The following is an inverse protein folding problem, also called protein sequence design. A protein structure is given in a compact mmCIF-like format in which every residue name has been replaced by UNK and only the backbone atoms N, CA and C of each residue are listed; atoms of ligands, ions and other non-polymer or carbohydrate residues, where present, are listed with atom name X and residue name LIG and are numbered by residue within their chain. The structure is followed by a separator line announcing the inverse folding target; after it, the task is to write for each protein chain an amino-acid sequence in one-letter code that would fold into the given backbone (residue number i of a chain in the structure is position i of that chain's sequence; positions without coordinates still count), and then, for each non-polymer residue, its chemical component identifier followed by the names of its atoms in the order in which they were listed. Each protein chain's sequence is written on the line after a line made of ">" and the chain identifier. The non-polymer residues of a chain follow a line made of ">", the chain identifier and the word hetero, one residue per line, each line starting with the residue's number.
data_IF_545228940718
#
_entry.id   IF_545228940718
#
_cell.length_a   1.000
_cell.length_b   1.000
_cell.length_c   1.000
_cell.angle_alpha   90.00
_cell.angle_beta   90.00
_cell.angle_gamma   90.00
#
_symmetry.space_group_name_H-M   'P 1'
#
loop_
_entity.id
_entity.type
_entity.pdbx_description
1 polymer ?
#
# COMPACT_ATOMS: atom_id res chain seq x y z
N UNK A 1 -1.99 19.80 2.44
CA UNK A 1 -2.23 18.92 1.57
C UNK A 1 -2.40 17.49 2.13
N UNK A 2 -3.01 16.22 1.97
CA UNK A 2 -3.31 15.09 2.55
C UNK A 2 -1.82 14.81 2.77
N UNK A 3 -1.38 13.59 3.31
CA UNK A 3 -0.59 12.52 3.15
C UNK A 3 -0.84 11.61 3.07
N UNK A 4 -0.37 10.85 1.76
CA UNK A 4 -0.44 9.48 1.79
C UNK A 4 1.22 8.76 1.42
N UNK A 5 0.88 7.74 2.32
CA UNK A 5 2.49 6.86 2.41
C UNK A 5 1.93 5.44 1.64
N UNK A 6 2.95 4.87 0.74
CA UNK A 6 2.88 3.38 0.28
C UNK A 6 4.47 2.97 1.13
N UNK A 7 4.35 2.02 1.80
CA UNK A 7 4.97 1.60 2.27
C UNK A 7 5.16 -0.23 1.76
N UNK A 8 5.91 -0.54 1.40
CA UNK A 8 6.89 -1.60 0.74
C UNK A 8 7.68 -2.45 1.28
N UNK A 9 7.35 -3.67 1.61
CA UNK A 9 8.51 -4.48 1.82
C UNK A 9 9.08 -5.23 0.60
N UNK A 10 10.79 -4.74 0.45
CA UNK A 10 11.35 -5.33 -0.38
C UNK A 10 10.96 -3.97 -1.39
N UNK A 11 12.57 -3.77 -2.36
CA UNK A 11 13.08 -3.15 -3.43
C UNK A 11 12.04 -3.32 -4.38
N UNK A 12 12.26 -2.13 -5.06
CA UNK A 12 11.73 -1.96 -6.91
C UNK A 12 12.70 -2.06 -7.49
N UNK A 13 13.17 -3.59 -8.15
CA UNK A 13 14.64 -3.78 -8.63
C UNK A 13 14.59 -3.58 -10.14
N UNK A 14 13.69 -3.96 -10.92
CA UNK A 14 13.08 -3.52 -12.34
C UNK A 14 13.11 -2.09 -12.87
N UNK A 15 14.01 -1.61 -13.70
CA UNK A 15 13.95 -0.35 -14.05
C UNK A 15 12.38 0.22 -14.85
N UNK A 16 11.84 -0.56 -15.47
CA UNK A 16 10.68 -0.10 -16.27
C UNK A 16 9.73 -0.11 -14.93
N UNK A 17 9.22 -0.73 -13.97
CA UNK A 17 8.52 -0.27 -12.96
C UNK A 17 9.09 1.10 -12.17
N UNK A 18 10.43 1.00 -12.06
CA UNK A 18 10.84 2.20 -11.24
C UNK A 18 10.22 3.26 -12.26
N UNK A 19 10.70 3.20 -13.00
CA UNK A 19 9.81 4.29 -14.28
C UNK A 19 8.59 4.79 -14.18
N UNK A 20 7.75 3.68 -14.34
CA UNK A 20 6.45 3.71 -14.36
C UNK A 20 5.69 4.19 -12.79
N UNK A 21 6.38 4.19 -11.27
CA UNK A 21 5.97 3.97 -10.16
C UNK A 21 6.95 5.71 -9.69
N UNK A 22 7.97 6.27 -10.74
CA UNK A 22 8.36 7.65 -10.47
C UNK A 22 7.41 8.70 -11.29
N UNK A 23 6.80 8.48 -12.59
CA UNK A 23 5.92 8.87 -13.22
C UNK A 23 5.30 9.26 -12.53
N UNK A 24 3.83 8.40 -12.10
CA UNK A 24 2.87 8.63 -10.94
C UNK A 24 3.31 9.42 -9.71
N UNK A 25 4.00 8.98 -9.57
CA UNK A 25 4.53 9.71 -7.97
C UNK A 25 4.73 11.08 -8.62
N UNK A 26 5.18 11.86 -9.26
CA UNK A 26 5.23 13.25 -9.82
C UNK A 26 4.36 13.23 -10.06
N UNK A 27 2.71 12.84 -10.91
CA UNK A 27 1.99 13.21 -11.00
C UNK A 27 0.92 13.79 -9.63
N UNK A 28 1.25 12.73 -8.71
CA UNK A 28 0.48 12.29 -7.29
C UNK A 28 0.93 14.36 -6.65
N UNK A 29 2.77 14.73 -6.61
CA UNK A 29 2.83 15.70 -6.01
C UNK A 29 1.70 17.10 -6.28
N UNK A 30 0.91 17.16 -7.23
CA UNK A 30 -0.14 17.89 -6.99
C UNK A 30 -1.58 18.14 -6.55
N UNK A 31 -1.63 16.50 -6.31
CA UNK A 31 -3.23 16.43 -5.09
C UNK A 31 -2.47 15.76 -3.66
N UNK A 32 -1.42 15.36 -3.27
CA UNK A 32 -0.81 15.12 -1.84
C UNK A 32 0.31 14.87 -1.84
N UNK A 33 0.66 14.57 -0.50
CA UNK A 33 2.25 14.44 0.25
C UNK A 33 2.27 13.45 0.30
N UNK A 34 2.60 13.23 -1.28
CA UNK A 34 2.89 11.22 -1.52
C UNK A 34 3.95 10.88 -1.40
N UNK A 35 4.33 10.01 -0.51
CA UNK A 35 5.67 9.25 0.06
C UNK A 35 5.49 8.02 -0.05
N UNK A 36 6.63 7.24 -0.77
CA UNK A 36 7.08 5.36 -1.10
C UNK A 36 8.37 5.50 0.36
N UNK A 37 8.08 4.73 1.06
CA UNK A 37 8.46 3.90 2.34
C UNK A 37 8.80 2.35 1.60
N UNK A 38 10.22 1.95 1.78
CA UNK A 38 10.61 0.97 1.23
C UNK A 38 11.58 0.59 2.56
N UNK A 39 10.66 -0.94 2.82
CA UNK A 39 11.36 -1.48 4.53
C UNK A 39 11.92 -2.82 3.66
N UNK A 40 13.02 -2.93 4.74
CA UNK A 40 14.21 -4.13 3.68
C UNK A 40 12.96 -5.56 4.47
N UNK A 41 13.20 -6.54 3.68
CA UNK A 41 12.56 -7.83 3.67
C UNK A 41 13.34 -8.78 4.52
N UNK A 42 12.16 -9.52 5.19
CA UNK A 42 13.31 -10.04 6.57
C UNK A 42 14.04 -11.39 6.57
N UNK A 43 15.04 -11.47 6.15
CA UNK A 43 15.73 -12.43 5.72
C UNK A 43 14.83 -14.25 5.93
N UNK A 44 14.83 -15.00 4.87
CA UNK A 44 14.47 -16.24 5.46
C UNK A 44 15.72 -17.02 5.02
N UNK A 45 16.14 -17.93 5.72
CA UNK A 45 17.52 -18.47 5.05
C UNK A 45 17.32 -19.94 4.59
N UNK A 46 16.42 -20.25 4.46
CA UNK A 46 16.07 -21.44 3.70
C UNK A 46 14.54 -21.30 2.98
N UNK A 47 14.81 -22.26 1.82
CA UNK A 47 13.35 -22.28 0.56
C UNK A 47 12.47 -22.94 0.99
N UNK A 48 12.60 -23.70 1.89
CA UNK A 48 11.83 -24.60 2.58
C UNK A 48 11.72 -24.61 4.39
N UNK A 49 11.60 -22.94 4.48
CA UNK A 49 11.16 -22.78 5.90
C UNK A 49 10.03 -23.00 6.42
N UNK A 50 9.69 -23.51 7.32
CA UNK A 50 8.94 -23.51 8.66
C UNK A 50 7.69 -23.03 8.27
N UNK A 51 6.71 -22.94 8.97
CA UNK A 51 5.43 -22.04 9.06
C UNK A 51 5.87 -20.85 10.32
N UNK A 52 6.52 -21.82 10.91
CA UNK A 52 7.27 -20.41 12.37
C UNK A 52 8.22 -19.70 11.83
N UNK A 53 8.96 -20.03 11.09
CA UNK A 53 10.36 -19.21 10.49
C UNK A 53 9.38 -18.05 9.88
N UNK A 54 8.31 -19.04 8.68
CA UNK A 54 7.77 -17.15 7.85
C UNK A 54 7.32 -16.93 8.87
N UNK A 55 6.31 -16.96 10.14
CA UNK A 55 5.65 -16.20 10.74
C UNK A 55 6.18 -15.38 12.04
N UNK A 56 7.99 -15.49 12.39
CA UNK A 56 8.75 -14.45 12.81
C UNK A 56 8.96 -13.87 11.78
N UNK A 57 9.79 -14.20 10.62
CA UNK A 57 10.22 -13.00 9.55
C UNK A 57 9.00 -12.15 9.37
N UNK A 58 7.44 -12.31 9.19
CA UNK A 58 6.35 -11.56 8.94
C UNK A 58 6.54 -10.96 10.42
N UNK A 59 6.29 -11.04 11.43
CA UNK A 59 5.95 -10.20 12.82
C UNK A 59 7.17 -9.48 12.47
N UNK A 60 8.37 -9.45 12.22
CA UNK A 60 9.54 -8.67 12.32
C UNK A 60 9.64 -7.78 11.30
N UNK A 61 8.96 -8.02 10.22
CA UNK A 61 8.20 -7.06 8.96
C UNK A 61 6.93 -6.44 9.51
N UNK A 62 5.97 -6.56 10.19
CA UNK A 62 5.20 -6.44 10.61
C UNK A 62 5.75 -4.64 12.01
N UNK A 63 6.36 -5.39 12.41
CA UNK A 63 6.71 -4.33 13.46
C UNK A 63 8.00 -3.07 13.04
N UNK A 64 8.61 -3.14 12.09
CA UNK A 64 8.75 -2.33 11.10
C UNK A 64 7.67 -1.29 10.13
N UNK A 65 6.82 -2.35 9.54
CA UNK A 65 5.74 -1.57 9.37
C UNK A 65 4.95 -0.20 10.21
N UNK A 66 5.01 -0.80 11.28
CA UNK A 66 3.47 -0.18 12.16
C UNK A 66 4.58 1.35 12.96
N UNK A 67 5.92 0.71 12.96
CA UNK A 67 6.60 1.62 13.37
C UNK A 67 7.07 3.22 12.24
N UNK A 68 6.88 2.58 10.96
CA UNK A 68 6.76 3.91 10.05
C UNK A 68 5.70 4.43 10.24
N UNK A 69 4.57 4.74 10.78
CA UNK A 69 3.27 4.97 10.31
C UNK A 69 3.38 6.38 11.37
N UNK A 70 2.91 7.23 10.71
CA UNK A 70 2.46 8.36 11.26
C UNK A 70 1.54 8.10 12.90
N UNK A 71 1.25 9.60 13.20
CA UNK A 71 0.35 9.34 14.31
C UNK A 71 -0.98 9.45 14.35
N UNK A 72 -1.96 7.99 14.25
CA UNK A 72 -3.47 8.29 13.85
C UNK A 72 -3.16 8.01 12.18
N UNK A 73 -2.69 7.71 11.01
CA UNK A 73 -2.84 7.31 10.02
C UNK A 73 -3.71 6.02 10.20
N UNK A 74 -4.09 6.41 8.96
CA UNK A 74 -5.37 5.03 8.85
C UNK A 74 -4.01 4.03 8.01
N UNK A 75 -4.75 2.78 8.16
CA UNK A 75 -3.54 1.80 7.30
C UNK A 75 -4.44 1.17 6.57
N UNK A 76 -3.99 0.87 5.00
CA UNK A 76 -4.59 0.34 4.19
C UNK A 76 -4.17 -0.71 3.51
N UNK A 77 -4.26 -2.18 4.00
CA UNK A 77 -3.34 -3.24 3.36
C UNK A 77 -3.72 -3.87 2.71
N UNK A 78 -2.97 -4.17 1.71
CA UNK A 78 -2.99 -5.00 0.27
C UNK A 78 -2.89 -6.08 0.50
N UNK A 79 -4.01 -7.01 0.68
CA UNK A 79 -3.55 -8.33 0.66
C UNK A 79 -4.99 -9.07 0.13
N UNK A 80 -5.28 -10.33 -0.50
CA UNK A 80 -6.09 -10.89 -1.12
C UNK A 80 -7.45 -11.07 -0.54
N UNK A 81 -7.41 -11.39 1.32
CA UNK A 81 -8.76 -11.25 1.75
C UNK A 81 -9.18 -10.35 2.14
N UNK A 82 -10.71 -9.97 2.07
CA UNK A 82 -11.72 -8.97 2.22
C UNK A 82 -12.02 -7.83 0.98
N UNK A 83 -12.69 -7.37 1.19
CA UNK A 83 -13.69 -6.66 -0.02
C UNK A 83 -12.90 -6.14 -0.71
N UNK A 84 -13.41 -6.44 -2.41
CA UNK A 84 -12.33 -5.67 -3.22
C UNK A 84 -12.78 -4.23 -3.54
N UNK A 85 -11.99 -3.21 -3.75
CA UNK A 85 -12.39 -1.97 -3.98
C UNK A 85 -12.43 -1.72 -5.76
N UNK A 86 -13.49 -0.46 -5.69
CA UNK A 86 -13.41 -0.03 -7.34
C UNK A 86 -12.63 1.28 -7.06
N UNK A 87 -12.27 1.46 -8.31
CA UNK A 87 -11.14 2.49 -8.42
C UNK A 87 -12.21 3.70 -7.49
N UNK A 88 -13.55 3.72 -7.95
CA UNK A 88 -14.42 5.11 -7.09
C UNK A 88 -14.29 4.96 -5.24
N UNK A 89 -14.36 3.53 -5.12
CA UNK A 89 -14.73 3.47 -3.44
C UNK A 89 -13.21 3.34 -3.09
N UNK A 90 -12.43 3.73 -4.02
CA UNK A 90 -11.21 3.79 -3.08
C UNK A 90 -11.10 5.04 -3.49
N UNK A 91 -11.59 6.05 -4.13
CA UNK A 91 -11.43 7.17 -4.33
C UNK A 91 -12.68 8.02 -2.96
N UNK A 92 -13.54 7.68 -2.67
CA UNK A 92 -14.22 7.67 -1.75
C UNK A 92 -13.28 7.34 -0.52
N UNK A 93 -12.36 6.23 -0.23
CA UNK A 93 -11.71 6.26 0.91
C UNK A 93 -10.70 7.63 1.49
N UNK A 94 -10.20 7.61 0.43
CA UNK A 94 -9.35 9.22 0.49
C UNK A 94 -9.64 10.12 0.57
N UNK A 95 -11.45 10.50 0.44
CA UNK A 95 -11.98 11.79 0.53
C UNK A 95 -12.41 11.65 2.01
N UNK A 96 -13.16 10.36 2.58
CA UNK A 96 -13.52 10.39 3.52
C UNK A 96 -12.53 10.54 4.33
N UNK A 97 -11.41 10.28 4.07
CA UNK A 97 -10.15 9.98 5.53
C UNK A 97 -9.59 11.79 5.34
N UNK A 98 -9.58 12.39 4.16
CA UNK A 98 -9.43 13.76 4.08
C UNK A 98 -10.40 14.93 5.03
N UNK A 99 -11.59 14.71 4.61
CA UNK A 99 -12.71 15.02 5.50
C UNK A 99 -12.92 14.76 6.92
N UNK A 100 -12.25 13.59 7.17
CA UNK A 100 -12.40 13.31 9.05
C UNK A 100 -11.45 13.88 9.80
N UNK A 101 -10.65 15.28 9.27
CA UNK A 101 -9.59 15.37 9.97
C UNK A 101 -8.39 14.77 10.59
N UNK A 102 -8.55 13.25 10.34
CA UNK A 102 -7.18 12.63 10.55
C UNK A 102 -6.88 11.94 9.38
N UNK A 103 -6.56 12.89 7.97
CA UNK A 103 -6.56 12.63 7.31
C UNK A 103 -5.31 11.74 6.15
N UNK A 104 -4.35 11.97 7.31
CA UNK A 104 -3.50 10.57 6.70
C UNK A 104 -3.68 9.52 6.62
N UNK A 105 -3.05 8.84 5.43
CA UNK A 105 -3.02 7.00 4.70
C UNK A 105 -2.12 6.71 4.77
N UNK A 106 -1.58 5.50 5.28
CA UNK A 106 -0.23 4.26 4.28
C UNK A 106 -1.47 3.11 4.04
N UNK A 107 -1.05 3.03 2.63
CA UNK A 107 -1.24 1.87 1.62
C UNK A 107 0.30 1.14 2.01
N UNK A 108 0.48 -0.41 2.35
CA UNK A 108 0.87 -0.90 3.19
C UNK A 108 1.10 -2.16 1.55
N UNK A 109 2.33 -2.32 1.19
CA UNK A 109 2.40 -4.16 0.27
C UNK A 109 3.35 -5.25 1.08
N UNK A 110 2.84 -6.03 1.37
CA UNK A 110 3.64 -6.69 2.37
C UNK A 110 4.87 -7.53 1.01
N UNK A 111 5.93 -8.29 1.88
CA UNK A 111 6.94 -9.30 1.15
C UNK A 111 6.05 -10.25 0.34
N UNK A 112 6.68 -11.33 -0.12
CA UNK A 112 6.95 -12.52 -1.26
C UNK A 112 5.63 -13.67 -0.34
N UNK A 113 5.88 -13.38 1.06
CA UNK A 113 4.84 -14.04 1.96
C UNK A 113 4.16 -13.56 2.65
N UNK A 114 3.82 -11.82 2.02
CA UNK A 114 2.36 -11.20 2.31
C UNK A 114 2.67 -10.70 3.90
N UNK A 115 1.32 -10.77 4.31
CA UNK A 115 1.34 -9.64 5.87
C UNK A 115 0.94 -10.49 6.85
N UNK A 116 2.02 -10.13 8.14
CA UNK A 116 1.46 -10.44 9.65
C UNK A 116 -0.02 -10.08 9.81
N UNK A 117 -0.70 -10.88 10.49
CA UNK A 117 -1.93 -10.89 10.98
C UNK A 117 -2.22 -9.59 11.95
N UNK A 118 -1.25 -9.39 12.65
CA UNK A 118 -1.18 -7.65 13.74
C UNK A 118 -1.13 -6.54 12.40
N UNK A 119 -0.70 -6.76 10.99
CA UNK A 119 -0.69 -5.61 10.07
C UNK A 119 -2.57 -6.11 9.59
N UNK A 120 -3.01 -7.25 9.30
CA UNK A 120 -4.15 -7.12 8.30
C UNK A 120 -5.28 -7.06 9.48
N UNK A 121 -5.42 -7.12 11.16
CA UNK A 121 -6.33 -7.19 11.76
C UNK A 121 -6.77 -5.93 12.95
N UNK A 122 -5.99 -5.05 12.90
CA UNK A 122 -6.20 -3.45 13.41
C UNK A 122 -7.55 -2.85 12.95
N UNK A 123 -8.30 -2.69 14.19
CA UNK A 123 -9.60 -1.57 13.88
C UNK A 123 -9.09 -0.45 13.68
N UNK A 124 -8.45 0.33 12.66
CA UNK A 124 -7.96 1.09 12.12
C UNK A 124 -7.57 0.93 10.59
N UNK A 125 -7.83 -0.49 9.93
CA UNK A 125 -7.52 -0.89 9.15
C UNK A 125 -8.83 -1.28 7.45
N UNK A 126 -8.44 -1.29 6.90
CA UNK A 126 -9.33 -2.15 5.69
C UNK A 126 -8.57 -3.00 4.55
N UNK A 127 -8.64 -4.01 4.51
CA UNK A 127 -7.95 -4.61 3.51
C UNK A 127 -8.46 -4.82 2.02
N UNK A 128 -7.61 -4.01 1.20
CA UNK A 128 -7.60 -3.38 0.17
C UNK A 128 -6.94 -4.04 -0.75
N UNK A 129 -8.28 -5.58 -1.31
CA UNK A 129 -7.28 -6.28 -2.25
C UNK A 129 -8.01 -5.71 -3.81
N UNK A 130 -6.96 -5.84 -4.90
CA UNK A 130 -6.67 -5.45 -6.05
C UNK A 130 -7.64 -6.42 -6.87
N UNK A 131 -8.35 -7.42 -6.22
CA UNK A 131 -8.95 -8.35 -6.71
C UNK A 131 -8.59 -9.85 -6.48
N UNK A 132 -9.11 -10.49 -7.27
CA UNK A 132 -8.85 -12.20 -6.86
C UNK A 132 -7.49 -12.64 -7.48
N UNK A 133 -6.55 -11.74 -8.42
CA UNK A 133 -5.38 -12.11 -9.30
C UNK A 133 -4.37 -11.70 -8.48
N UNK A 134 -3.21 -12.70 -8.44
CA UNK A 134 -2.08 -12.40 -7.56
C UNK A 134 -1.15 -11.85 -8.69
N UNK A 135 -0.79 -10.29 -7.91
CA UNK A 135 0.43 -9.99 -8.78
C UNK A 135 1.59 -9.56 -8.09
N UNK A 136 2.99 -10.04 -8.73
CA UNK A 136 4.04 -9.88 -8.40
C UNK A 136 4.43 -8.63 -7.32
N UNK A 137 4.90 -8.23 -6.76
CA UNK A 137 4.87 -7.04 -5.40
C UNK A 137 5.39 -5.83 -6.50
N UNK A 138 6.55 -5.78 -7.35
CA UNK A 138 6.71 -4.44 -8.02
C UNK A 138 5.39 -4.04 -8.78
N UNK A 139 4.74 -5.03 -9.43
CA UNK A 139 3.90 -4.86 -10.05
C UNK A 139 2.45 -4.35 -9.56
N UNK A 140 2.17 -5.06 -8.30
CA UNK A 140 1.38 -4.46 -7.38
C UNK A 140 1.62 -3.42 -6.88
N UNK A 141 3.11 -2.43 -6.74
CA UNK A 141 3.43 -1.11 -6.42
C UNK A 141 2.67 -0.49 -7.44
N UNK A 142 3.10 -0.60 -8.80
CA UNK A 142 2.85 -0.04 -10.19
C UNK A 142 1.70 0.75 -10.65
N UNK A 143 0.92 -0.77 -10.33
CA UNK A 143 -0.76 -0.57 -10.22
C UNK A 143 -1.63 0.37 -8.45
N UNK A 144 -1.35 -0.11 -7.69
CA UNK A 144 -1.19 0.46 -6.41
C UNK A 144 -1.11 2.05 -6.87
N UNK A 145 -0.11 2.76 -7.25
CA UNK A 145 0.25 4.11 -7.09
C UNK A 145 -0.44 4.78 -8.39
N UNK A 146 -0.79 4.13 -9.84
CA UNK A 146 -1.50 4.44 -10.37
C UNK A 146 -3.12 4.50 -10.22
N UNK A 147 -3.39 3.46 -9.32
CA UNK A 147 -5.17 3.28 -8.76
C UNK A 147 -4.62 4.71 -7.32
N UNK A 148 -3.97 4.88 -7.19
CA UNK A 148 -4.28 6.20 -6.04
C UNK A 148 -4.33 7.00 -6.64
N UNK A 149 -3.49 7.50 -7.95
CA UNK A 149 -3.15 9.06 -8.58
C UNK A 149 -4.76 8.81 -9.23
N UNK A 150 -5.54 7.85 -10.12
CA UNK A 150 -7.23 7.72 -10.58
C UNK A 150 -7.65 8.27 -9.17
N UNK A 151 -7.84 7.77 -8.20
CA UNK A 151 -8.51 7.79 -7.10
C UNK A 151 -8.95 9.80 -6.71
N UNK A 152 -7.42 10.24 -6.54
CA UNK A 152 -7.13 11.32 -6.65
C UNK A 152 -7.54 12.53 -7.89
N UNK A 153 -7.74 11.76 -9.12
CA UNK A 153 -8.31 12.66 -10.42
C UNK A 153 -9.85 12.53 -9.98
N UNK A 154 -10.49 11.56 -9.84
CA UNK A 154 -11.80 11.14 -9.53
C UNK A 154 -11.96 12.48 -8.38
N UNK A 155 -11.91 12.60 -7.59
CA UNK A 155 -11.91 13.58 -6.63
C UNK A 155 -11.79 14.81 -6.91
N UNK A 156 -11.12 15.27 -7.70
CA UNK A 156 -10.69 16.65 -8.46
C UNK A 156 -11.59 16.81 -10.09
N UNK A 157 -12.93 15.60 -10.54
CA UNK A 157 -13.42 15.88 -11.47
C UNK A 157 -12.80 16.18 -12.78
N UNK A 158 -11.58 15.23 -12.66
CA UNK A 158 -10.52 15.31 -13.89
C UNK A 158 -10.93 14.03 -15.00
N UNK A 159 -11.18 13.89 -16.21
CA UNK A 159 -11.39 13.58 -17.33
C UNK A 159 -10.24 12.06 -17.32
N UNK A 160 -9.40 11.85 -16.24
CA UNK A 160 -8.62 10.77 -16.55
C UNK A 160 -9.32 9.16 -16.45
N UNK A 161 -10.27 8.96 -15.42
CA UNK A 161 -10.91 7.64 -15.10
C UNK A 161 -12.61 7.65 -16.08
N UNK A 162 -12.67 6.78 -16.88
CA UNK A 162 -13.78 6.69 -17.74
C UNK A 162 -15.03 6.13 -17.58
#
# INVERSE_FOLDING_TARGET
>A
MQNIDLICVGKLNAPYFAAGVAEYQKRLGAFCNFRIIELPEAAIADKSASDAQISKALDKEATAILSSLRKGEYLAALCVEGKQFSSEELAKLIADRANSGAGDIAFVIGSSHGLADSVKKSRQRKSCPMGRITMPHQLARLVLTEQIYRACTINNGMKYHK
#
